data_IF_530528635762
#
_entry.id   IF_530528635762
#
_cell.length_a   1.000
_cell.length_b   1.000
_cell.length_c   1.000
_cell.angle_alpha   90.00
_cell.angle_beta   90.00
_cell.angle_gamma   90.00
#
_symmetry.space_group_name_H-M   'P 1'
#
loop_
_entity.id
_entity.type
_entity.pdbx_description
1 polymer ?
#
# COMPACT_ATOMS: atom_id res chain seq x y z
N UNK A 1 -24.62 -2.24 -2.05
CA UNK A 1 -24.87 -1.53 -3.10
C UNK A 1 -23.06 -1.12 -3.97
N UNK A 2 -22.88 -1.60 -4.98
CA UNK A 2 -21.80 -0.53 -5.56
C UNK A 2 -21.67 0.40 -6.41
N UNK A 3 -21.29 1.56 -6.12
CA UNK A 3 -21.45 2.54 -6.54
C UNK A 3 -20.79 2.26 -8.08
N UNK A 4 -21.71 2.66 -8.59
CA UNK A 4 -21.13 2.73 -10.60
C UNK A 4 -20.19 3.80 -10.79
N UNK A 5 -20.18 4.47 -10.30
CA UNK A 5 -18.26 5.14 -10.77
C UNK A 5 -17.67 4.76 -9.69
N UNK A 6 -17.38 4.24 -8.87
CA UNK A 6 -15.89 3.23 -7.97
C UNK A 6 -15.67 1.88 -8.97
N UNK A 7 -17.07 1.42 -9.60
CA UNK A 7 -16.73 0.41 -10.93
C UNK A 7 -16.52 0.80 -12.38
N UNK A 8 -16.88 2.02 -12.92
CA UNK A 8 -16.18 2.91 -13.52
C UNK A 8 -14.54 3.16 -13.69
N UNK A 9 -14.27 3.52 -12.30
CA UNK A 9 -12.85 3.64 -12.07
C UNK A 9 -11.91 2.51 -12.09
N UNK A 10 -12.66 1.17 -11.63
CA UNK A 10 -12.09 0.06 -12.04
C UNK A 10 -11.81 -0.22 -13.15
N UNK A 11 -12.74 -0.23 -14.30
CA UNK A 11 -13.08 -0.35 -15.58
C UNK A 11 -11.81 0.65 -16.69
N UNK A 12 -12.17 1.66 -16.24
CA UNK A 12 -10.74 2.58 -16.85
C UNK A 12 -9.16 2.72 -16.34
N UNK A 13 -9.32 1.56 -14.89
CA UNK A 13 -8.08 1.50 -14.59
C UNK A 13 -7.49 2.81 -13.70
N UNK A 14 -7.01 3.07 -12.33
CA UNK A 14 -6.74 3.72 -11.82
C UNK A 14 -5.86 5.13 -12.21
N UNK A 15 -5.01 4.84 -12.76
CA UNK A 15 -4.16 5.26 -13.36
C UNK A 15 -5.00 6.38 -14.68
N UNK A 16 -5.89 6.10 -14.96
CA UNK A 16 -6.49 6.96 -16.58
C UNK A 16 -7.65 8.23 -15.61
N UNK A 17 -7.84 7.55 -14.37
CA UNK A 17 -9.02 8.67 -13.74
C UNK A 17 -8.37 9.56 -13.13
N UNK A 18 -8.69 11.04 -13.31
CA UNK A 18 -8.57 12.29 -12.75
C UNK A 18 -9.35 12.61 -11.81
N UNK A 19 -8.44 12.08 -10.00
CA UNK A 19 -9.27 12.40 -8.86
C UNK A 19 -10.20 14.13 -8.67
N UNK A 20 -9.36 14.78 -9.47
CA UNK A 20 -9.48 16.54 -9.23
C UNK A 20 -11.27 16.49 -9.56
N UNK A 21 -11.20 16.15 -10.01
CA UNK A 21 -12.97 16.05 -10.81
C UNK A 21 -13.99 15.91 -9.97
N UNK A 22 -13.75 15.12 -8.80
CA UNK A 22 -14.36 15.17 -7.28
C UNK A 22 -14.18 15.66 -6.18
N UNK A 23 -15.21 16.07 -5.77
CA UNK A 23 -14.93 16.34 -3.97
C UNK A 23 -14.20 15.46 -3.36
N UNK A 24 -14.10 15.86 -1.86
CA UNK A 24 -13.05 15.29 -1.42
C UNK A 24 -13.74 14.04 -0.98
N UNK A 25 -14.88 14.33 -0.59
CA UNK A 25 -16.05 13.40 0.19
C UNK A 25 -15.97 11.73 -0.81
N UNK A 26 -16.43 12.38 -2.06
CA UNK A 26 -16.55 11.77 -2.86
C UNK A 26 -15.48 10.62 -3.80
N UNK A 27 -14.27 12.19 -3.34
CA UNK A 27 -13.20 11.24 -3.98
C UNK A 27 -12.81 9.73 -2.71
N UNK A 28 -13.08 10.10 -1.57
CA UNK A 28 -12.78 9.44 -0.71
C UNK A 28 -13.55 7.83 -0.47
N UNK A 29 -14.86 8.61 -1.07
CA UNK A 29 -15.94 7.24 -0.94
C UNK A 29 -15.79 6.63 -2.69
N UNK A 30 -15.72 6.78 -3.34
CA UNK A 30 -15.18 6.38 -5.01
C UNK A 30 -13.98 4.94 -4.72
N UNK A 31 -12.97 6.46 -4.51
CA UNK A 31 -11.63 5.03 -4.89
C UNK A 31 -11.24 4.46 -3.56
N UNK A 32 -11.89 4.37 -2.53
CA UNK A 32 -11.92 3.40 -1.61
C UNK A 32 -12.92 2.24 -1.91
N UNK A 33 -13.76 2.64 -2.85
CA UNK A 33 -14.50 1.39 -2.59
C UNK A 33 -14.07 0.56 -3.98
N UNK A 34 -13.46 1.11 -4.86
CA UNK A 34 -12.68 0.83 -6.27
C UNK A 34 -11.53 0.10 -5.51
N UNK A 35 -10.39 0.77 -4.74
CA UNK A 35 -9.87 -0.12 -3.55
C UNK A 35 -9.98 -1.56 -3.32
N UNK A 36 -11.05 -1.70 -2.46
CA UNK A 36 -12.15 -2.73 -1.92
C UNK A 36 -12.01 -3.86 -3.19
N UNK A 37 -12.95 -3.36 -4.23
CA UNK A 37 -13.26 -4.25 -5.61
C UNK A 37 -12.03 -4.69 -6.01
N UNK A 38 -11.11 -3.77 -6.29
CA UNK A 38 -9.51 -4.21 -7.07
C UNK A 38 -8.65 -5.63 -5.80
N UNK A 39 -9.05 -5.16 -5.14
CA UNK A 39 -8.70 -6.25 -3.41
C UNK A 39 -8.97 -7.69 -3.31
N UNK A 40 -10.38 -7.66 -3.83
CA UNK A 40 -11.43 -8.79 -3.91
C UNK A 40 -10.88 -9.66 -5.40
N UNK A 41 -10.74 -8.73 -6.39
CA UNK A 41 -10.01 -9.30 -7.71
C UNK A 41 -8.55 -9.92 -7.57
N UNK A 42 -7.81 -9.68 -6.26
CA UNK A 42 -6.54 -9.88 -6.36
C UNK A 42 -5.45 -9.12 -6.75
N UNK A 43 -5.85 -7.32 -7.04
CA UNK A 43 -5.37 -6.65 -8.13
C UNK A 43 -4.78 -5.73 -6.91
N UNK A 44 -3.53 -6.20 -6.31
CA UNK A 44 -3.04 -5.67 -4.61
C UNK A 44 -2.80 -4.20 -5.10
N UNK A 45 -1.59 -4.10 -6.20
CA UNK A 45 -0.94 -2.66 -5.92
C UNK A 45 -2.15 -1.34 -6.75
N UNK A 46 -2.58 -1.90 -7.43
CA UNK A 46 -4.19 -1.08 -7.81
C UNK A 46 -4.81 -0.62 -6.92
N UNK A 47 -5.07 -1.50 -5.69
CA UNK A 47 -6.03 -1.64 -4.76
C UNK A 47 -5.69 -0.80 -3.64
N UNK A 48 -4.18 -0.47 -3.66
CA UNK A 48 -3.57 0.20 -2.20
C UNK A 48 -3.43 1.59 -2.96
N UNK A 49 -3.13 1.92 -4.56
CA UNK A 49 -2.68 2.72 -4.90
C UNK A 49 -4.14 3.40 -4.85
N UNK A 50 -5.88 2.81 -5.33
CA UNK A 50 -6.53 3.71 -4.99
C UNK A 50 -7.03 4.09 -3.87
N UNK A 51 -6.80 2.95 -2.96
CA UNK A 51 -7.15 3.88 -1.83
C UNK A 51 -6.32 4.80 -1.11
N UNK A 52 -4.88 4.80 -1.51
CA UNK A 52 -3.87 6.31 -1.24
C UNK A 52 -5.02 7.39 -1.84
N UNK A 53 -4.99 7.19 -3.23
CA UNK A 53 -5.88 8.45 -3.95
C UNK A 53 -6.99 8.65 -3.62
N UNK A 54 -7.51 7.93 -2.61
CA UNK A 54 -9.08 8.11 -1.50
C UNK A 54 -8.64 8.89 -0.20
N UNK A 55 -6.92 9.19 -0.28
CA UNK A 55 -6.38 9.67 1.46
C UNK A 55 -7.06 8.88 2.36
N UNK A 56 -7.55 7.75 2.56
CA UNK A 56 -7.96 6.64 3.29
C UNK A 56 -7.34 6.27 4.12
N UNK A 57 -6.57 6.76 5.24
CA UNK A 57 -5.38 6.09 5.71
C UNK A 57 -5.92 5.43 6.61
N UNK A 58 -7.20 5.28 7.33
CA UNK A 58 -7.38 3.90 8.21
C UNK A 58 -8.07 2.77 7.06
N UNK A 59 -8.45 2.80 6.34
CA UNK A 59 -8.62 2.10 5.29
C UNK A 59 -7.23 1.40 4.37
N UNK A 60 -6.52 2.17 4.42
CA UNK A 60 -4.86 1.37 4.29
C UNK A 60 -4.31 0.68 5.17
N UNK A 61 -4.22 1.30 6.47
CA UNK A 61 -4.25 0.40 7.65
C UNK A 61 -4.82 -0.77 8.30
N UNK A 62 -5.98 -0.75 8.35
CA UNK A 62 -6.80 -2.48 7.69
C UNK A 62 -6.32 -2.96 6.68
N UNK A 63 -6.03 -2.77 5.61
CA UNK A 63 -5.46 -3.84 4.39
C UNK A 63 -4.33 -4.14 4.88
N UNK A 64 -3.43 -3.37 5.41
CA UNK A 64 -1.69 -3.91 5.63
C UNK A 64 -1.62 -4.49 7.17
N UNK A 65 -3.31 -4.77 8.10
CA UNK A 65 -2.79 -5.05 9.58
C UNK A 65 -3.95 -6.57 8.65
N UNK A 66 -4.99 -6.61 7.92
CA UNK A 66 -5.33 -8.06 6.97
C UNK A 66 -3.53 -8.69 6.40
N UNK A 67 -3.07 -8.24 5.78
CA UNK A 67 -2.12 -8.94 5.38
C UNK A 67 -0.91 -9.34 6.30
N UNK A 68 -0.94 -8.39 7.32
CA UNK A 68 0.11 -8.51 8.54
C UNK A 68 -0.34 -10.08 8.91
N UNK A 69 -1.55 -10.27 9.08
CA UNK A 69 -2.39 -11.27 9.95
C UNK A 69 -2.16 -12.91 8.82
N UNK A 70 -2.53 -12.72 7.77
CA UNK A 70 -2.11 -13.71 6.60
C UNK A 70 -0.43 -13.83 6.20
N UNK A 71 0.32 -13.44 6.73
CA UNK A 71 1.75 -13.36 6.59
C UNK A 71 2.57 -13.14 5.18
N UNK A 72 1.88 -12.06 4.71
CA UNK A 72 1.77 -11.17 3.48
C UNK A 72 2.54 -10.22 3.78
N UNK A 73 3.42 -10.41 4.09
CA UNK A 73 4.81 -8.75 4.61
C UNK A 73 4.46 -7.69 3.66
N UNK A 74 4.90 -8.42 2.56
CA UNK A 74 5.19 -7.46 0.97
C UNK A 74 3.93 -6.50 0.96
N UNK A 75 2.81 -7.23 0.98
CA UNK A 75 1.76 -6.49 0.58
C UNK A 75 1.41 -5.47 1.95
N UNK A 76 1.48 -6.05 3.27
CA UNK A 76 1.44 -5.22 4.51
C UNK A 76 1.85 -4.09 4.06
N UNK A 77 3.39 -4.39 3.94
CA UNK A 77 4.66 -2.81 3.74
C UNK A 77 4.16 -1.87 2.81
N UNK A 78 3.48 -2.56 1.29
CA UNK A 78 2.87 -1.94 0.56
C UNK A 78 1.82 -0.92 0.71
N UNK A 79 0.67 -1.30 1.64
CA UNK A 79 -0.81 -0.98 2.27
C UNK A 79 0.30 0.32 3.04
N UNK A 80 0.95 -0.14 4.21
CA UNK A 80 1.53 0.79 5.14
C UNK A 80 2.39 2.23 4.53
N UNK A 81 3.00 1.78 3.85
CA UNK A 81 4.03 3.05 3.22
C UNK A 81 3.44 4.52 3.44
N UNK A 82 2.24 4.37 2.37
CA UNK A 82 1.16 5.89 2.15
C UNK A 82 0.81 6.37 3.27
N UNK A 83 0.22 5.50 4.59
CA UNK A 83 0.20 6.29 5.76
C UNK A 83 1.65 7.00 6.58
N UNK A 84 2.53 6.55 6.25
CA UNK A 84 4.03 7.27 6.94
C UNK A 84 3.99 6.91 8.12
N UNK A 85 2.96 5.40 8.30
CA UNK A 85 3.00 5.04 10.18
C UNK A 85 4.17 4.37 10.06
N UNK A 86 5.39 4.53 10.71
CA UNK A 86 6.50 3.94 10.96
C UNK A 86 6.68 3.05 11.73
N UNK A 87 5.68 2.99 12.62
CA UNK A 87 5.91 1.59 13.68
C UNK A 87 5.32 0.46 12.78
N UNK A 88 4.24 0.69 12.07
CA UNK A 88 3.58 -0.66 11.19
C UNK A 88 4.81 -0.47 9.74
N UNK A 89 5.35 -0.10 9.48
CA UNK A 89 6.02 0.02 8.30
C UNK A 89 7.45 -0.98 8.57
N UNK A 90 7.66 -0.21 9.78
CA UNK A 90 9.29 -0.97 10.26
C UNK A 90 8.95 -2.59 10.74
N UNK A 91 7.81 -2.83 11.06
CA UNK A 91 7.36 -4.09 11.71
C UNK A 91 7.20 -5.12 10.05
N UNK A 92 6.44 -4.64 8.87
CA UNK A 92 6.67 -4.92 8.17
C UNK A 92 7.61 -5.41 7.61
N UNK A 93 8.43 -4.72 7.77
CA UNK A 93 10.34 -4.37 7.04
C UNK A 93 10.47 -5.77 7.62
N UNK A 94 10.90 -5.62 9.04
CA UNK A 94 11.41 -6.22 9.88
C UNK A 94 11.01 -8.01 9.16
N UNK A 95 9.79 -8.27 9.53
CA UNK A 95 9.47 -9.69 8.96
C UNK A 95 9.71 -9.91 7.40
N UNK A 96 9.85 -8.86 6.68
CA UNK A 96 10.62 -9.28 5.03
C UNK A 96 11.71 -9.46 4.87
N UNK A 97 12.28 -8.59 6.14
CA UNK A 97 13.96 -9.46 6.09
C UNK A 97 14.21 -10.66 6.22
N UNK A 98 13.41 -11.32 7.62
CA UNK A 98 13.55 -12.63 8.13
C UNK A 98 12.99 -13.88 7.02
N UNK A 99 11.91 -13.11 6.21
CA UNK A 99 11.74 -14.15 5.12
C UNK A 99 12.14 -14.35 3.82
N UNK A 100 13.39 -13.15 4.04
CA UNK A 100 14.35 -13.26 2.44
C UNK A 100 14.15 -12.38 1.79
N UNK A 101 12.62 -11.60 1.98
CA UNK A 101 12.30 -10.35 1.02
C UNK A 101 13.15 -8.89 1.26
N UNK A 102 14.52 -9.14 0.96
CA UNK A 102 14.92 -8.25 1.65
C UNK A 102 15.37 -6.57 0.66
N UNK A 103 14.58 -6.79 -0.63
CA UNK A 103 14.37 -5.76 -1.35
C UNK A 103 13.21 -4.70 -1.00
N UNK A 104 11.93 -5.43 -0.26
CA UNK A 104 10.97 -4.32 0.22
C UNK A 104 11.22 -4.44 1.50
N UNK A 105 11.96 -5.14 2.42
CA UNK A 105 12.39 -4.59 3.22
C UNK A 105 13.26 -3.76 3.30
N UNK A 106 14.18 -2.94 2.55
CA UNK A 106 15.33 -2.10 2.34
C UNK A 106 14.41 -1.03 1.92
N UNK A 107 13.35 -0.70 1.06
CA UNK A 107 12.33 -0.13 0.58
C UNK A 107 11.35 0.38 1.61
N UNK A 108 11.05 -0.34 2.54
CA UNK A 108 9.77 -0.04 3.96
C UNK A 108 10.86 0.78 4.84
N UNK A 109 11.93 0.35 5.28
CA UNK A 109 13.11 1.19 6.40
C UNK A 109 13.46 2.28 5.82
N UNK A 110 13.54 2.74 4.16
CA UNK A 110 13.66 3.48 3.77
C UNK A 110 12.49 4.86 3.89
N UNK A 111 11.31 4.26 3.66
CA UNK A 111 9.93 4.99 3.85
C UNK A 111 9.43 5.27 5.14
N UNK A 112 10.16 4.30 6.71
CA UNK A 112 10.09 4.96 7.94
C UNK A 112 11.28 5.94 7.95
N UNK A 113 12.12 6.09 7.46
CA UNK A 113 13.36 6.56 7.69
C UNK A 113 14.50 5.74 8.81
N UNK A 114 14.52 4.92 8.65
CA UNK A 114 15.14 3.94 9.42
C UNK A 114 16.62 3.65 8.68
N UNK A 115 17.35 4.81 8.73
CA UNK A 115 18.27 5.27 7.62
C UNK A 115 19.53 3.74 7.96
N UNK A 116 18.95 3.27 9.69
CA UNK A 116 20.91 2.49 9.93
C UNK A 116 20.46 1.51 9.50
N UNK A 117 19.15 0.90 9.04
CA UNK A 117 18.83 -0.89 8.55
C UNK A 117 18.29 -0.87 7.20
N UNK A 118 18.46 0.68 6.68
CA UNK A 118 18.11 0.58 4.61
C UNK A 118 19.52 0.85 4.75
N UNK A 119 20.46 0.99 5.37
CA UNK A 119 22.01 1.02 5.02
C UNK A 119 22.78 -0.76 5.14
N UNK A 120 22.17 -0.93 6.34
CA UNK A 120 22.53 -2.76 6.45
C UNK A 120 22.19 -3.34 4.81
N UNK A 121 20.93 -3.29 4.79
CA UNK A 121 20.41 -4.28 3.86
C UNK A 121 20.89 -3.80 2.65
N UNK A 122 21.06 -2.61 1.92
CA UNK A 122 21.84 -2.44 0.60
C UNK A 122 23.29 -2.59 1.03
N UNK A 123 23.73 -2.51 2.03
CA UNK A 123 25.30 -2.87 1.57
C UNK A 123 25.88 -4.36 1.39
N UNK A 124 24.78 -5.21 2.43
CA UNK A 124 25.29 -6.72 2.62
C UNK A 124 24.11 -7.37 1.51
N UNK A 125 23.18 -6.98 1.30
CA UNK A 125 22.40 -7.89 0.48
C UNK A 125 21.23 -7.22 -0.71
N UNK A 126 21.80 -5.86 -1.12
CA UNK A 126 20.79 -5.39 -2.26
C UNK A 126 22.02 -4.12 -2.89
N UNK A 127 23.02 -4.19 -2.56
CA UNK A 127 24.05 -3.14 -3.32
C UNK A 127 23.43 -2.61 -4.77
N UNK A 128 22.86 -2.79 -5.70
CA UNK A 128 22.57 -2.32 -6.46
C UNK A 128 21.11 -1.57 -6.37
N UNK A 129 20.56 -1.62 -5.52
CA UNK A 129 19.18 -0.79 -5.08
C UNK A 129 19.03 0.66 -4.83
#
# INVERSE_FOLDING_TARGET
MTNTLSRWVVEKGIDKVNPSMLSSDMRKEVFTEAGMILLKEGRIFEAVKAVTMAGNDAALLSMGDEFMRQTKFDQAALAYIPTKDKDRIEKAAEECAKQGNVMVAYYAYVASGNEQMAAFLKENFCPDA
#
